data_IF_784497011823
#
_entry.id   IF_784497011823
#
_cell.length_a   1.000
_cell.length_b   1.000
_cell.length_c   1.000
_cell.angle_alpha   90.00
_cell.angle_beta   90.00
_cell.angle_gamma   90.00
#
_symmetry.space_group_name_H-M   'P 1'
#
loop_
_entity.id
_entity.type
_entity.pdbx_description
1 polymer ?
#
# COMPACT_ATOMS: atom_id res chain seq x y z
N UNK A 1 4.74 3.82 -14.21
CA UNK A 1 4.12 2.71 -13.60
C UNK A 1 4.88 1.99 -12.87
N UNK A 2 5.24 2.54 -11.47
CA UNK A 2 5.76 1.58 -10.23
C UNK A 2 5.12 0.96 -9.48
N UNK A 3 5.00 -0.19 -9.48
CA UNK A 3 4.61 -1.44 -8.35
C UNK A 3 5.30 -1.52 -7.37
N UNK A 4 5.30 -2.10 -5.97
CA UNK A 4 6.09 -2.70 -5.36
C UNK A 4 5.12 -4.05 -5.09
N UNK A 5 6.01 -5.00 -4.46
CA UNK A 5 5.89 -6.28 -4.21
C UNK A 5 6.64 -6.71 -3.25
N UNK A 6 6.37 -7.99 -2.22
CA UNK A 6 4.92 -7.53 -1.62
C UNK A 6 5.17 -7.21 -0.41
N UNK A 7 4.26 -6.00 0.16
CA UNK A 7 4.55 -5.22 1.09
C UNK A 7 2.84 -5.53 2.25
N UNK A 8 3.63 -6.09 3.23
CA UNK A 8 2.27 -6.96 4.30
C UNK A 8 2.19 -5.82 5.76
N UNK A 9 3.26 -4.88 5.48
CA UNK A 9 3.17 -3.64 6.47
C UNK A 9 2.72 -2.32 6.75
N UNK A 10 1.87 -2.20 7.05
CA UNK A 10 0.78 -0.60 7.17
C UNK A 10 1.78 0.41 7.24
N UNK A 11 3.19 0.50 8.09
CA UNK A 11 4.00 1.50 7.87
C UNK A 11 4.70 1.88 6.67
N UNK A 12 5.07 0.39 6.00
CA UNK A 12 5.45 0.80 4.65
C UNK A 12 4.37 1.03 3.56
N UNK A 13 3.27 0.51 3.54
CA UNK A 13 2.32 0.66 2.66
C UNK A 13 1.57 2.50 2.78
N UNK A 14 1.79 2.90 3.92
CA UNK A 14 1.49 4.16 4.02
C UNK A 14 2.33 5.15 3.45
N UNK A 15 3.96 4.69 3.42
CA UNK A 15 5.59 5.51 3.17
C UNK A 15 5.18 5.41 1.88
N UNK A 16 5.01 4.19 1.15
CA UNK A 16 4.81 3.76 -0.08
C UNK A 16 3.54 4.71 -1.06
N UNK A 17 2.63 4.77 -0.72
CA UNK A 17 1.23 5.82 -0.98
C UNK A 17 2.10 7.00 -0.91
N UNK A 18 2.61 7.42 0.13
CA UNK A 18 2.85 8.53 -0.08
C UNK A 18 3.80 9.57 -0.54
N UNK A 19 4.77 8.42 -1.00
CA UNK A 19 5.59 8.71 -2.67
C UNK A 19 5.01 8.30 -3.77
N UNK A 20 3.73 8.12 -3.75
CA UNK A 20 2.72 8.76 -5.40
C UNK A 20 3.38 7.16 -5.72
N UNK A 21 3.24 6.01 -5.66
CA UNK A 21 3.59 4.98 -6.69
C UNK A 21 2.21 4.34 -6.85
N UNK A 22 2.51 3.99 -8.29
CA UNK A 22 0.75 3.40 -8.66
C UNK A 22 0.54 2.40 -8.62
N UNK A 23 0.91 1.58 -7.51
CA UNK A 23 -0.10 0.77 -6.85
C UNK A 23 1.39 -0.33 -5.88
N UNK A 24 0.54 -1.74 -5.27
CA UNK A 24 1.38 -2.51 -4.37
C UNK A 24 0.65 -3.63 -4.42
N UNK A 25 1.58 -5.02 -4.38
CA UNK A 25 0.79 -6.53 -4.38
C UNK A 25 1.45 -6.66 -2.57
N UNK A 26 0.02 -7.02 -2.13
CA UNK A 26 -0.15 -7.32 -0.77
C UNK A 26 -0.34 -8.76 -0.06
N UNK A 27 -0.44 -9.92 0.49
CA UNK A 27 -1.22 -10.51 1.20
C UNK A 27 -2.26 -9.77 1.98
N UNK A 28 -1.91 -8.88 2.39
CA UNK A 28 -3.19 -8.29 3.11
C UNK A 28 -4.30 -7.21 2.49
N UNK A 29 -4.72 -7.48 1.67
CA UNK A 29 -5.79 -6.48 0.78
C UNK A 29 -6.78 -5.89 2.09
N UNK A 30 -7.13 -6.24 3.16
CA UNK A 30 -7.80 -5.92 4.13
C UNK A 30 -7.47 -4.63 4.67
N UNK A 31 -5.90 -5.04 4.78
CA UNK A 31 -5.07 -3.61 5.28
C UNK A 31 -4.84 -2.58 4.72
N UNK A 32 -4.59 -2.77 3.40
CA UNK A 32 -4.42 -2.15 2.44
C UNK A 32 -5.44 -0.95 2.13
N UNK A 33 -7.01 -2.10 1.85
CA UNK A 33 -7.82 -1.30 1.30
C UNK A 33 -8.73 -0.44 2.71
N UNK A 34 -8.18 -0.56 3.89
CA UNK A 34 -8.50 0.32 5.10
C UNK A 34 -7.46 1.30 5.20
N UNK A 35 -6.73 1.71 4.92
CA UNK A 35 -5.92 2.65 4.76
C UNK A 35 -6.25 3.43 3.20
N UNK A 36 -6.84 2.88 2.20
CA UNK A 36 -7.13 3.82 1.34
C UNK A 36 -8.64 4.70 1.60
N UNK A 37 -9.56 3.86 2.62
CA UNK A 37 -10.39 4.38 2.78
C UNK A 37 -10.33 5.45 3.87
N UNK A 38 -9.36 5.51 4.50
CA UNK A 38 -8.68 6.62 5.65
C UNK A 38 -8.60 7.70 4.95
N UNK A 39 -8.05 7.46 4.20
CA UNK A 39 -7.53 9.07 3.21
C UNK A 39 -8.32 9.60 2.42
#
# INVERSE_FOLDING_TARGET
>A
AVYAYTVDEEGWMLRLMGWGIDGLFTNRPDRMRALVDAG
#
